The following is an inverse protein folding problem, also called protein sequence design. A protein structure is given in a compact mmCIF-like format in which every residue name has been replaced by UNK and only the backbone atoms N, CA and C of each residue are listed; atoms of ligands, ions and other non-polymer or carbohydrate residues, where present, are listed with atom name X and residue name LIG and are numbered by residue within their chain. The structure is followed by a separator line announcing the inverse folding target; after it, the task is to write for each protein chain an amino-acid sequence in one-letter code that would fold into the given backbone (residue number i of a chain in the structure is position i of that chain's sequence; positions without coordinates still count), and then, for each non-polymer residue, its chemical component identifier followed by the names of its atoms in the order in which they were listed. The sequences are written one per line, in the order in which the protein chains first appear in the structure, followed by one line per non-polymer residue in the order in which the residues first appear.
data_IF_948493393424
#
_entry.id   IF_948493393424
#
_cell.length_a   1.000
_cell.length_b   1.000
_cell.length_c   1.000
_cell.angle_alpha   90.00
_cell.angle_beta   90.00
_cell.angle_gamma   90.00
#
_symmetry.space_group_name_H-M   'P 1'
#
loop_
_entity.id
_entity.type
_entity.pdbx_description
1 polymer ?
#
# COMPACT_ATOMS: atom_id res chain seq x y z
N UNK A 1 -34.25 -29.49 1.17
CA UNK A 1 -34.32 -28.36 2.15
C UNK A 1 -33.47 -27.27 1.24
N UNK A 2 -33.77 -26.56 1.34
CA UNK A 2 -32.68 -24.86 0.36
C UNK A 2 -31.98 -24.94 2.25
N UNK A 3 -30.54 -24.75 1.75
CA UNK A 3 -29.76 -24.63 2.53
C UNK A 3 -29.53 -22.94 2.66
N UNK A 4 -30.19 -22.66 3.92
CA UNK A 4 -30.20 -21.15 4.78
C UNK A 4 -28.51 -20.91 4.41
N UNK A 5 -27.55 -20.52 3.64
CA UNK A 5 -26.69 -19.86 2.97
C UNK A 5 -26.43 -18.67 4.03
N UNK A 6 -26.21 -18.50 4.69
CA UNK A 6 -26.06 -17.20 5.16
C UNK A 6 -25.16 -16.24 4.60
N UNK A 7 -24.80 -15.22 3.66
CA UNK A 7 -23.83 -14.23 3.12
C UNK A 7 -22.71 -14.52 3.98
N UNK A 8 -21.81 -14.80 3.23
CA UNK A 8 -20.26 -14.70 3.83
C UNK A 8 -19.96 -13.09 3.52
N UNK A 9 -19.50 -12.46 4.65
CA UNK A 9 -18.99 -10.94 5.06
C UNK A 9 -18.12 -10.74 3.88
N UNK A 10 -17.18 -11.73 2.78
CA UNK A 10 -16.58 -10.96 2.10
C UNK A 10 -17.32 -11.32 0.53
N UNK A 11 -18.65 -11.74 0.76
CA UNK A 11 -19.51 -11.50 -0.44
C UNK A 11 -19.77 -10.87 -1.78
N UNK A 12 -19.34 -9.56 -0.99
CA UNK A 12 -19.17 -7.90 -1.86
C UNK A 12 -18.33 -8.08 -2.67
N UNK A 13 -16.65 -8.41 -2.08
CA UNK A 13 -15.78 -8.68 -3.10
C UNK A 13 -15.59 -9.18 -3.73
N UNK A 14 -16.10 -10.28 -4.56
CA UNK A 14 -16.49 -10.74 -5.41
C UNK A 14 -16.95 -10.55 -6.83
N UNK A 15 -18.10 -9.38 -6.47
CA UNK A 15 -18.53 -8.44 -7.10
C UNK A 15 -17.67 -7.13 -7.87
N UNK A 16 -16.50 -7.22 -7.37
CA UNK A 16 -15.70 -6.14 -7.29
C UNK A 16 -14.54 -6.77 -8.16
N UNK A 17 -14.59 -8.26 -9.10
CA UNK A 17 -13.45 -8.72 -9.46
C UNK A 17 -13.42 -7.95 -10.87
N UNK A 18 -11.87 -7.37 -11.31
CA UNK A 18 -11.81 -6.36 -12.28
C UNK A 18 -11.38 -5.43 -12.20
N UNK A 19 -12.46 -4.26 -11.09
CA UNK A 19 -12.33 -3.49 -10.50
C UNK A 19 -11.21 -2.87 -10.36
N UNK A 20 -10.85 -1.34 -10.97
CA UNK A 20 -9.83 -0.86 -11.26
C UNK A 20 -9.99 0.90 -10.84
N UNK A 21 -8.76 1.97 -10.88
CA UNK A 21 -8.93 2.91 -11.04
C UNK A 21 -9.81 3.62 -11.69
N UNK A 22 -10.75 4.47 -11.40
CA UNK A 22 -11.75 5.32 -12.69
C UNK A 22 -13.12 4.28 -12.21
N UNK A 23 -13.47 3.40 -12.19
CA UNK A 23 -14.27 2.02 -11.60
C UNK A 23 -15.37 3.12 -10.26
N UNK A 24 -16.47 3.41 -10.15
CA UNK A 24 -17.44 3.44 -9.72
C UNK A 24 -18.43 2.54 -9.28
N UNK A 25 -18.30 1.72 -8.28
CA UNK A 25 -19.14 0.21 -8.22
C UNK A 25 -19.41 0.20 -6.51
N UNK A 26 -21.00 -0.20 -6.65
CA UNK A 26 -21.54 -0.14 -5.52
C UNK A 26 -20.26 -1.39 -4.89
N UNK A 27 -20.17 -0.92 -3.26
CA UNK A 27 -19.64 -1.85 -2.66
C UNK A 27 -17.92 -1.74 -2.44
N UNK A 28 -17.73 -0.51 -3.15
CA UNK A 28 -16.05 -0.22 -2.92
C UNK A 28 -15.87 0.40 -2.10
N UNK A 29 -16.75 1.28 -1.44
CA UNK A 29 -15.96 1.54 0.27
C UNK A 29 -16.15 0.80 1.33
N UNK A 30 -16.62 -0.42 1.24
CA UNK A 30 -16.42 -1.98 2.11
C UNK A 30 -15.04 -2.23 1.94
N UNK A 31 -14.35 -2.54 0.44
CA UNK A 31 -13.44 -2.55 0.35
C UNK A 31 -12.19 -1.84 1.19
N UNK A 32 -12.65 -0.64 0.59
CA UNK A 32 -11.70 1.35 1.41
C UNK A 32 -11.71 0.68 2.94
N UNK A 33 -12.69 -0.09 3.79
CA UNK A 33 -13.03 0.15 4.74
C UNK A 33 -12.16 -1.52 5.20
N UNK A 34 -12.17 -2.51 4.48
CA UNK A 34 -11.31 -3.40 4.49
C UNK A 34 -9.45 -2.91 4.61
N UNK A 35 -9.41 -2.32 3.58
CA UNK A 35 -7.83 -2.07 3.37
C UNK A 35 -7.46 -1.04 4.96
N UNK A 36 -8.02 -0.23 5.20
CA UNK A 36 -8.72 0.78 6.55
C UNK A 36 -8.08 -0.24 7.27
N UNK A 37 -8.58 -1.20 7.68
CA UNK A 37 -8.49 -2.06 9.23
C UNK A 37 -6.77 -2.75 9.26
N UNK A 38 -6.72 -2.91 7.88
CA UNK A 38 -5.00 -3.42 7.84
C UNK A 38 -4.32 -2.74 7.62
N UNK A 39 -4.64 -0.89 7.46
CA UNK A 39 -3.96 0.31 8.00
C UNK A 39 -3.43 0.31 6.16
N UNK A 40 -3.85 -0.15 5.44
CA UNK A 40 -3.23 -0.02 3.95
C UNK A 40 -3.56 1.47 3.65
N UNK A 41 -4.66 1.94 4.44
CA UNK A 41 -5.93 3.16 3.85
C UNK A 41 -5.90 4.14 4.76
N UNK A 42 -5.70 4.99 4.49
CA UNK A 42 -6.43 6.18 5.57
C UNK A 42 -6.54 7.75 4.97
N UNK A 43 -7.82 7.96 4.95
CA UNK A 43 -8.60 9.24 4.34
C UNK A 43 -9.00 9.97 5.51
N UNK A 44 -8.46 11.36 4.76
CA UNK A 44 -8.11 12.78 5.67
C UNK A 44 -9.96 12.80 5.61
N UNK A 45 -10.87 12.42 5.50
CA UNK A 45 -12.70 12.61 5.46
C UNK A 45 -12.93 11.44 5.56
N UNK A 46 -14.80 11.41 5.50
CA UNK A 46 -15.16 10.38 5.17
C UNK A 46 -16.60 10.70 4.29
N UNK A 47 -16.38 11.24 3.52
CA UNK A 47 -16.80 11.29 1.99
C UNK A 47 -16.11 10.30 0.91
N UNK A 48 -14.37 10.69 0.51
CA UNK A 48 -13.69 9.47 0.63
C UNK A 48 -13.55 8.21 0.72
N UNK A 49 -14.30 8.00 2.63
CA UNK A 49 -13.93 6.98 3.11
C UNK A 49 -14.91 5.72 2.34
N UNK A 50 -16.13 6.24 2.22
CA UNK A 50 -17.65 6.22 2.60
C UNK A 50 -18.03 5.70 0.92
N UNK A 51 -17.26 6.96 -0.10
CA UNK A 51 -17.70 6.68 -1.18
C UNK A 51 -17.08 5.71 -2.12
N UNK A 52 -18.04 5.07 -2.75
CA UNK A 52 -18.18 4.09 -3.89
C UNK A 52 -17.15 4.15 -5.09
N UNK A 53 -15.91 5.24 -4.85
CA UNK A 53 -15.15 5.56 -6.47
C UNK A 53 -13.93 4.76 -6.01
N UNK A 54 -13.90 4.52 -7.09
CA UNK A 54 -11.96 3.69 -7.14
C UNK A 54 -10.94 4.50 -7.55
N UNK A 55 -10.67 5.41 -6.32
CA UNK A 55 -9.50 6.51 -5.93
C UNK A 55 -8.24 6.23 -6.25
N UNK A 56 -7.35 7.22 -6.53
CA UNK A 56 -6.11 6.83 -6.38
C UNK A 56 -5.29 6.17 -5.43
N UNK A 57 -5.81 6.59 -3.71
CA UNK A 57 -5.51 6.12 -2.80
C UNK A 57 -5.88 4.56 -3.00
N UNK A 58 -7.01 4.25 -2.74
CA UNK A 58 -7.57 2.91 -2.85
C UNK A 58 -6.49 2.02 -3.80
N UNK A 59 -6.20 2.81 -5.43
CA UNK A 59 -5.27 2.01 -6.02
C UNK A 59 -4.18 1.63 -5.81
N UNK A 60 -3.60 3.05 -5.01
CA UNK A 60 -1.95 2.60 -4.35
C UNK A 60 -2.09 1.88 -2.96
N UNK A 61 -3.11 1.52 -2.30
CA UNK A 61 -3.39 0.50 -0.98
C UNK A 61 -3.24 -0.28 -1.08
N UNK A 62 -4.01 -0.86 -2.74
CA UNK A 62 -3.92 -2.24 -3.39
C UNK A 62 -2.76 -2.72 -3.63
N UNK A 63 -2.05 -2.00 -4.22
CA UNK A 63 -0.74 -2.00 -4.91
C UNK A 63 0.56 -2.82 -3.71
N UNK A 64 0.10 -1.74 -2.77
CA UNK A 64 1.05 -2.55 -1.47
C UNK A 64 0.40 -3.70 -0.63
N UNK A 65 -0.84 -4.19 -0.71
CA UNK A 65 -1.46 -4.81 -0.31
C UNK A 65 -1.07 -6.01 -1.16
N UNK A 66 -1.17 -6.07 -2.57
CA UNK A 66 -0.64 -7.30 -3.49
C UNK A 66 1.04 -7.73 -3.65
N UNK A 67 1.80 -6.20 -3.08
CA UNK A 67 3.13 -6.71 -2.76
C UNK A 67 3.61 -7.31 -1.61
N UNK A 68 2.91 -7.00 -0.09
CA UNK A 68 2.77 -7.62 0.82
C UNK A 68 2.58 -9.33 0.85
N UNK A 69 1.70 -9.76 0.46
CA UNK A 69 1.31 -11.38 -0.19
C UNK A 69 1.79 -11.68 -1.12
N UNK A 70 2.80 -10.87 -2.16
CA UNK A 70 3.43 -11.50 -3.07
C UNK A 70 2.87 -12.17 -4.07
N UNK A 71 1.57 -10.81 -4.40
CA UNK A 71 1.15 -11.38 -5.98
C UNK A 71 1.51 -10.04 -6.57
N UNK A 72 1.31 -9.72 -7.82
CA UNK A 72 1.79 -8.40 -8.84
C UNK A 72 1.26 -7.08 -8.34
N UNK A 73 1.54 -6.05 -8.23
CA UNK A 73 0.92 -4.89 -7.69
C UNK A 73 0.67 -4.45 -8.56
N UNK A 74 -1.07 -4.60 -9.25
CA UNK A 74 -1.47 -4.47 -10.30
C UNK A 74 -2.13 -3.37 -10.25
N UNK A 75 -2.86 -2.77 -9.25
CA UNK A 75 -3.60 -2.06 -8.15
C UNK A 75 -5.43 -2.27 -8.69
N UNK A 76 -5.62 -3.12 -9.42
CA UNK A 76 -6.84 -3.80 -9.61
C UNK A 76 -7.12 -5.08 -8.83
N UNK A 77 -8.56 -5.04 -8.84
CA UNK A 77 -8.88 -6.23 -7.56
C UNK A 77 -8.68 -7.71 -8.91
N UNK A 78 -8.22 -8.45 -8.98
CA UNK A 78 -7.95 -9.71 -9.39
C UNK A 78 -7.97 -10.74 -8.80
N UNK A 79 -8.74 -11.62 -9.53
CA UNK A 79 -8.94 -12.92 -8.69
C UNK A 79 -7.71 -13.31 -7.80
N UNK A 80 -6.05 -13.06 -7.73
CA UNK A 80 -5.40 -13.88 -6.72
C UNK A 80 -5.63 -12.97 -6.26
N UNK A 81 -5.75 -11.54 -5.61
CA UNK A 81 -5.99 -10.64 -4.52
C UNK A 81 -7.44 -10.83 -3.97
N UNK A 82 -8.27 -11.32 -4.85
CA UNK A 82 -9.55 -11.96 -3.65
C UNK A 82 -9.67 -12.88 -2.76
N UNK A 83 -8.74 -13.65 -4.08
CA UNK A 83 -8.47 -15.05 -2.97
C UNK A 83 -7.79 -14.80 -1.72
N UNK A 84 -6.77 -14.03 -1.52
CA UNK A 84 -5.99 -13.71 -0.41
C UNK A 84 -7.11 -12.56 0.41
N UNK A 85 -7.64 -11.60 0.10
CA UNK A 85 -8.69 -11.20 1.11
C UNK A 85 -9.70 -11.89 1.67
N UNK A 86 -10.39 -12.87 0.76
CA UNK A 86 -11.40 -14.06 1.43
C UNK A 86 -10.60 -15.14 1.92
N UNK A 87 -10.07 -15.10 2.30
CA UNK A 87 -8.66 -16.11 2.77
C UNK A 87 -8.78 -15.65 4.57
N UNK A 88 -9.59 -16.37 5.58
CA UNK A 88 -9.81 -15.99 7.02
C UNK A 88 -8.36 -15.80 7.60
N UNK A 89 -8.12 -14.74 8.48
CA UNK A 89 -6.55 -14.25 8.61
C UNK A 89 -7.12 -13.76 9.84
N UNK A 90 -5.60 -13.47 11.20
CA UNK A 90 -5.85 -12.44 12.06
C UNK A 90 -5.96 -11.37 11.97
N UNK A 91 -7.07 -10.62 12.93
CA UNK A 91 -7.50 -8.96 12.97
C UNK A 91 -6.42 -8.16 13.16
N UNK A 92 -5.12 -8.01 13.29
CA UNK A 92 -3.89 -7.95 13.69
C UNK A 92 -3.80 -6.92 12.00
N UNK A 93 -3.50 -5.47 12.47
CA UNK A 93 -3.23 -4.68 11.47
C UNK A 93 -1.75 -5.24 10.38
N UNK A 94 -1.35 -5.26 9.43
CA UNK A 94 -0.25 -5.39 8.38
C UNK A 94 1.11 -4.33 8.76
N UNK A 95 -0.17 -2.89 8.79
CA UNK A 95 1.38 -1.50 8.40
C UNK A 95 0.24 -1.10 9.66
N UNK A 96 1.14 -0.74 11.01
CA UNK A 96 0.80 -0.05 11.96
C UNK A 96 1.96 1.14 12.43
N UNK A 97 1.58 2.54 12.36
CA UNK A 97 1.84 3.64 12.40
C UNK A 97 3.59 4.15 11.10
N UNK A 98 2.72 3.41 9.89
CA UNK A 98 3.23 3.47 9.14
C UNK A 98 4.25 2.60 8.79
N UNK A 99 4.68 1.68 9.95
CA UNK A 99 5.61 0.67 9.50
C UNK A 99 4.88 -0.62 8.90
N UNK A 100 5.55 -0.88 7.78
CA UNK A 100 4.97 -2.42 7.36
C UNK A 100 5.89 -3.25 7.82
N UNK A 101 4.83 -4.22 8.80
CA UNK A 101 5.26 -5.60 9.79
C UNK A 101 5.37 -6.85 8.59
N UNK A 102 4.86 -6.84 7.38
CA UNK A 102 5.02 -8.18 6.18
C UNK A 102 6.30 -8.05 5.75
N UNK A 103 6.62 -6.78 5.83
CA UNK A 103 8.23 -6.65 4.86
C UNK A 103 9.17 -7.28 5.66
N UNK A 104 10.77 -7.96 5.81
CA UNK A 104 11.32 -7.93 6.32
C UNK A 104 12.14 -6.56 6.78
N UNK A 105 12.17 -5.84 8.10
CA UNK A 105 13.11 -5.27 8.12
C UNK A 105 14.34 -5.53 7.78
N UNK A 106 14.37 -3.99 6.66
CA UNK A 106 15.66 -3.92 5.77
C UNK A 106 16.40 -3.11 7.32
N UNK A 107 17.24 -3.82 7.79
CA UNK A 107 17.75 -3.74 8.79
C UNK A 107 18.90 -3.11 8.04
N UNK A 108 19.42 -1.76 8.26
CA UNK A 108 20.49 -0.45 7.59
C UNK A 108 21.68 -1.15 8.23
N UNK A 109 22.36 -2.23 7.72
CA UNK A 109 23.72 -2.71 8.30
C UNK A 109 24.35 -2.30 6.74
N UNK A 110 25.53 -1.56 6.90
CA UNK A 110 26.05 -1.53 6.42
C UNK A 110 26.62 -0.18 5.52
N UNK A 111 26.90 1.24 5.34
CA UNK A 111 28.01 1.81 4.79
C UNK A 111 28.55 2.33 6.25
N UNK A 112 29.63 2.03 6.59
CA UNK A 112 31.21 1.71 7.59
C UNK A 112 32.31 1.08 6.42
N UNK A 113 32.55 1.75 5.47
CA UNK A 113 33.77 1.83 4.84
C UNK A 113 34.32 3.17 5.09
N UNK A 114 35.54 2.67 5.76
CA UNK A 114 36.34 3.82 6.06
C UNK A 114 36.73 4.26 4.89
N UNK A 115 36.53 5.60 4.07
CA UNK A 115 37.36 6.70 2.94
C UNK A 115 37.86 7.45 4.52
N UNK A 116 39.58 7.13 4.26
CA UNK A 116 40.82 8.02 5.12
C UNK A 116 40.64 9.24 4.23
N UNK A 117 40.86 10.76 5.24
CA UNK A 117 40.65 11.89 3.79
C UNK A 117 42.03 11.85 3.97
N UNK A 118 42.97 12.16 2.44
CA UNK A 118 44.13 12.60 2.08
C UNK A 118 44.31 13.79 2.54
N UNK A 119 45.18 13.80 3.35
CA UNK A 119 45.61 15.19 4.28
C UNK A 119 46.43 15.75 3.01
N UNK A 120 45.86 17.66 3.26
CA UNK A 120 46.99 18.47 2.44
C UNK A 120 46.39 19.24 1.43
N UNK A 121 47.00 20.40 0.98
CA UNK A 121 46.84 21.57 2.00
C UNK A 121 46.68 22.90 1.35
N UNK A 122 45.99 24.18 1.64
CA UNK A 122 45.44 25.05 1.25
C UNK A 122 46.72 25.91 0.41
N UNK A 123 46.08 26.79 -0.69
CA UNK A 123 46.86 28.14 -1.29
C UNK A 123 45.51 28.63 -2.03
N UNK A 124 44.92 29.59 -1.28
CA UNK A 124 44.25 30.71 -2.06
C UNK A 124 45.18 31.73 -2.97
N UNK A 125 45.01 31.88 -4.11
CA UNK A 125 45.37 33.23 -4.28
C UNK A 125 43.64 34.03 -5.80
N UNK A 126 43.15 34.85 -5.54
CA UNK A 126 42.61 36.32 -6.20
C UNK A 126 43.02 36.13 -7.61
N UNK A 127 41.96 36.36 -8.78
CA UNK A 127 42.26 37.84 -9.75
C UNK A 127 40.74 37.71 -10.35
N UNK A 128 40.06 38.31 -10.40
CA UNK A 128 38.91 39.16 -11.09
C UNK A 128 40.20 39.44 -12.21
N UNK A 129 39.75 40.06 -13.54
CA UNK A 129 38.43 41.19 -13.53
C UNK A 129 37.53 40.99 -14.78
N UNK A 130 36.44 42.08 -14.83
CA UNK A 130 35.94 42.75 -15.45
C UNK A 130 36.24 42.85 -17.07
N UNK A 131 35.53 42.78 -18.01
CA UNK A 131 34.84 43.58 -19.45
C UNK A 131 33.69 42.94 -19.74
#
# INVERSE_FOLDING_TARGET
MPSDQKPSPFDFIKHLEGCHKGNKTKDIHHLKHYLHQFGYLDYPDQIHANGDDFDDLLESALKTYQHNYHIKPTGMLDTETIAKMVTPRCGNPDIVNGTNTMLPSRTKDKIQARARPPSTPYLTILSSPET
#
